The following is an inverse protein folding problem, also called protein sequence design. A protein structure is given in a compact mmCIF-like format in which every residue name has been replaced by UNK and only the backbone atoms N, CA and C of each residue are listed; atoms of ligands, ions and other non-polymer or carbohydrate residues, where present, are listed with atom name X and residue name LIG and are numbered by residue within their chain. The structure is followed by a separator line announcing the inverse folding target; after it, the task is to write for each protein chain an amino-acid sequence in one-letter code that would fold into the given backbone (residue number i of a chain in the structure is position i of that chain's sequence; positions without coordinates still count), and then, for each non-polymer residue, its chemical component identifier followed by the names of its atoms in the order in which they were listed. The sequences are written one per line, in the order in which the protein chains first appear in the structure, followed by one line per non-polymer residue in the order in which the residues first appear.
data_IF_958045936126
#
_entry.id   IF_958045936126
#
_cell.length_a   1.000
_cell.length_b   1.000
_cell.length_c   1.000
_cell.angle_alpha   90.00
_cell.angle_beta   90.00
_cell.angle_gamma   90.00
#
_symmetry.space_group_name_H-M   'P 1'
#
loop_
_entity.id
_entity.type
_entity.pdbx_description
1 polymer ?
#
# COMPACT_ATOMS: atom_id res chain seq x y z
N UNK A 1 -18.40 3.75 -13.95
CA UNK A 1 -18.21 2.68 -12.71
C UNK A 1 -17.30 1.87 -13.01
N UNK A 2 -16.68 1.22 -14.45
CA UNK A 2 -15.41 0.46 -14.77
C UNK A 2 -14.24 1.24 -14.14
N UNK A 3 -14.41 2.71 -15.13
CA UNK A 3 -12.73 3.10 -14.91
C UNK A 3 -12.65 3.77 -13.37
N UNK A 4 -13.46 4.36 -12.49
CA UNK A 4 -13.38 4.12 -10.88
C UNK A 4 -12.87 2.60 -10.04
N UNK A 5 -13.33 2.34 -10.59
CA UNK A 5 -12.68 0.43 -10.73
C UNK A 5 -11.45 0.32 -10.51
N UNK A 6 -11.01 0.49 -11.60
CA UNK A 6 -10.00 0.59 -12.69
C UNK A 6 -8.55 1.36 -11.45
N UNK A 7 -9.26 2.73 -12.07
CA UNK A 7 -8.61 3.77 -10.77
C UNK A 7 -8.43 3.42 -9.40
N UNK A 8 -8.62 3.20 -8.29
CA UNK A 8 -9.04 2.66 -7.36
C UNK A 8 -8.49 1.60 -6.86
N UNK A 9 -8.56 0.38 -7.49
CA UNK A 9 -7.84 -0.39 -7.34
C UNK A 9 -6.83 -0.34 -7.73
N UNK A 10 -6.38 0.26 -9.09
CA UNK A 10 -4.75 0.25 -8.98
C UNK A 10 -3.90 1.18 -8.60
N UNK A 11 -4.53 2.35 -7.88
CA UNK A 11 -3.89 3.37 -7.10
C UNK A 11 -3.64 2.67 -5.79
N UNK A 12 -4.50 1.64 -5.11
CA UNK A 12 -4.37 1.01 -3.78
C UNK A 12 -3.33 -0.27 -4.22
N UNK A 13 -3.60 -0.98 -4.73
CA UNK A 13 -2.64 -1.88 -5.38
C UNK A 13 -0.96 -1.56 -5.28
N UNK A 14 -1.15 -0.25 -6.44
CA UNK A 14 0.35 0.04 -6.41
C UNK A 14 1.07 0.89 -5.11
N UNK A 15 -0.10 1.21 -4.12
CA UNK A 15 0.34 1.99 -2.57
C UNK A 15 0.78 0.54 -2.00
N UNK A 16 0.25 -0.60 -1.74
CA UNK A 16 0.53 -1.73 -1.00
C UNK A 16 1.74 -1.99 -1.50
N UNK A 17 1.57 -2.01 -2.30
CA UNK A 17 3.47 -2.46 -3.50
C UNK A 17 4.38 -1.91 -2.99
N UNK A 18 4.14 -0.46 -3.03
CA UNK A 18 5.37 0.04 -2.39
C UNK A 18 5.18 0.28 -0.76
N UNK A 19 4.67 0.14 -0.35
CA UNK A 19 4.66 -0.29 1.23
C UNK A 19 5.38 -1.46 1.27
N UNK A 20 4.94 -2.84 1.11
CA UNK A 20 5.18 -4.04 1.22
C UNK A 20 7.15 -3.69 0.43
N UNK A 21 7.23 -3.38 -0.72
CA UNK A 21 8.62 -3.26 -0.99
C UNK A 21 9.50 -2.59 0.02
N UNK A 22 8.80 -1.29 0.80
CA UNK A 22 9.63 -0.73 1.76
C UNK A 22 9.83 -1.53 2.93
N UNK A 23 8.64 -2.45 3.45
CA UNK A 23 9.29 -3.12 4.40
C UNK A 23 10.23 -4.48 3.85
N UNK A 24 9.93 -4.77 2.85
CA UNK A 24 10.96 -6.10 2.01
C UNK A 24 12.31 -5.52 2.40
N UNK A 25 12.73 -4.34 2.06
CA UNK A 25 13.97 -3.95 1.82
C UNK A 25 14.79 -3.88 3.49
N UNK A 26 14.01 -3.44 3.98
CA UNK A 26 13.73 -3.88 5.62
C UNK A 26 14.54 -4.70 6.13
N UNK A 27 13.67 -5.57 5.80
CA UNK A 27 13.71 -6.94 5.99
C UNK A 27 15.05 -7.53 5.74
N UNK A 28 15.50 -7.69 4.21
CA UNK A 28 16.51 -8.02 3.59
C UNK A 28 17.66 -7.75 4.24
N UNK A 29 18.11 -5.99 4.70
CA UNK A 29 18.87 -5.53 4.93
C UNK A 29 19.31 -6.18 6.67
N UNK A 30 18.37 -5.83 7.26
CA UNK A 30 18.82 -6.11 8.91
C UNK A 30 18.40 -7.68 9.23
N UNK A 31 18.08 -8.71 8.44
CA UNK A 31 17.81 -9.96 8.52
C UNK A 31 17.77 -10.70 7.37
N UNK A 32 18.96 -10.83 6.49
CA UNK A 32 19.77 -11.69 5.66
C UNK A 32 19.47 -13.08 6.09
N UNK A 33 19.85 -13.38 7.43
CA UNK A 33 19.98 -14.98 7.79
C UNK A 33 18.43 -15.68 8.00
N UNK A 34 17.29 -14.80 8.31
CA UNK A 34 15.97 -15.41 7.89
C UNK A 34 15.89 -15.59 6.50
N UNK A 35 16.28 -15.39 5.45
CA UNK A 35 15.79 -15.43 4.17
C UNK A 35 16.35 -16.34 3.24
N UNK A 36 17.81 -16.63 3.98
CA UNK A 36 19.04 -17.45 3.28
C UNK A 36 18.57 -18.26 2.16
N UNK A 37 17.39 -18.73 2.23
CA UNK A 37 16.97 -19.62 1.11
C UNK A 37 16.14 -19.46 0.27
N UNK A 38 16.31 -19.48 -1.13
CA UNK A 38 15.17 -18.93 -1.64
C UNK A 38 13.71 -19.36 -2.01
N UNK A 39 13.75 -20.68 -2.14
CA UNK A 39 12.54 -20.91 -1.27
C UNK A 39 11.47 -19.92 -0.36
N UNK A 40 12.15 -19.86 0.87
CA UNK A 40 11.76 -19.22 2.14
C UNK A 40 11.38 -17.94 1.56
N UNK A 41 12.34 -17.31 0.15
CA UNK A 41 12.44 -15.99 0.26
C UNK A 41 11.21 -15.49 -0.94
N UNK A 42 11.21 -16.41 -1.87
CA UNK A 42 9.44 -16.52 -2.31
C UNK A 42 8.54 -16.73 -2.12
N UNK A 43 8.33 -17.31 -0.93
CA UNK A 43 7.37 -17.65 -0.09
C UNK A 43 7.14 -16.07 0.64
N UNK A 44 7.97 -15.57 1.54
CA UNK A 44 7.86 -14.34 1.75
C UNK A 44 7.20 -13.19 0.95
N UNK A 45 7.93 -13.00 0.18
CA UNK A 45 7.53 -12.20 -1.06
C UNK A 45 6.44 -12.28 -1.67
N UNK A 46 6.17 -13.41 -2.41
CA UNK A 46 4.63 -13.37 -3.08
C UNK A 46 3.76 -13.75 -2.35
N UNK A 47 3.81 -14.39 -1.11
CA UNK A 47 2.33 -14.95 -0.43
C UNK A 47 1.81 -13.59 0.37
N UNK A 48 2.28 -12.36 0.61
CA UNK A 48 1.70 -11.62 1.28
C UNK A 48 1.00 -10.55 -0.05
N UNK A 49 1.89 -10.25 -1.10
CA UNK A 49 1.22 -9.34 -2.12
C UNK A 49 -0.04 -9.97 -2.66
N UNK A 50 -0.19 -11.14 -2.88
CA UNK A 50 -0.90 -12.16 -3.34
C UNK A 50 -2.05 -12.00 -2.74
N UNK A 51 -2.00 -12.43 -1.10
CA UNK A 51 -3.13 -12.10 -0.58
C UNK A 51 -3.89 -10.61 -0.51
N UNK A 52 -2.89 -9.33 -0.35
CA UNK A 52 -2.87 -8.30 -0.55
C UNK A 52 -3.84 -7.50 -1.57
N UNK A 53 -3.20 -8.52 -2.80
CA UNK A 53 -4.08 -8.21 -4.27
C UNK A 53 -5.56 -8.71 -4.26
N UNK A 54 -5.71 -9.90 -3.48
CA UNK A 54 -7.03 -10.94 -3.55
C UNK A 54 -7.83 -9.67 -2.48
N UNK A 55 -7.11 -9.70 -1.42
CA UNK A 55 -8.26 -8.64 -0.81
C UNK A 55 -8.76 -7.14 -1.45
N UNK A 56 -7.81 -6.35 -1.73
CA UNK A 56 -8.02 -5.50 -2.80
C UNK A 56 -8.93 -5.49 -3.54
N UNK A 57 -8.99 -6.53 -4.70
CA UNK A 57 -9.52 -6.86 -5.47
C UNK A 57 -11.06 -7.12 -5.23
N UNK A 58 -11.42 -7.92 -3.94
CA UNK A 58 -12.95 -8.34 -3.39
C UNK A 58 -12.89 -7.32 -2.73
N UNK A 59 -12.37 -6.51 -2.09
CA UNK A 59 -13.30 -5.10 -1.77
C UNK A 59 -13.83 -4.35 -2.27
N UNK A 60 -13.09 -3.78 -3.37
CA UNK A 60 -13.30 -2.99 -4.54
C UNK A 60 -14.82 -3.55 -5.30
N UNK A 61 -14.22 -4.96 -5.55
CA UNK A 61 -15.84 -5.58 -6.18
C UNK A 61 -16.98 -5.81 -5.46
N UNK A 62 -17.11 -5.71 -4.32
CA UNK A 62 -17.70 -5.78 -3.76
C UNK A 62 -18.85 -4.40 -3.16
N UNK A 63 -17.69 -3.80 -3.14
CA UNK A 63 -17.99 -2.05 -2.88
C UNK A 63 -18.97 -1.42 -4.36
N UNK A 64 -18.20 -1.33 -5.60
CA UNK A 64 -18.43 -0.51 -6.54
C UNK A 64 -19.74 -1.46 -7.16
N UNK A 65 -19.36 -3.11 -7.16
CA UNK A 65 -20.95 -3.48 -7.28
C UNK A 65 -21.77 -3.96 -7.19
N UNK A 66 -21.91 -3.76 -5.78
CA UNK A 66 -23.11 -4.14 -4.45
C UNK A 66 -22.93 -2.46 -3.87
N UNK A 67 -23.16 -1.02 -4.64
CA UNK A 67 -22.69 -0.07 -3.84
C UNK A 67 -24.60 -0.03 -2.78
N UNK A 68 -23.99 0.45 -1.48
CA UNK A 68 -24.92 0.16 -0.52
C UNK A 68 -26.14 1.41 -0.88
N UNK A 69 -26.09 2.02 -1.48
CA UNK A 69 -26.15 3.58 -1.87
C UNK A 69 -26.06 3.97 -3.11
N UNK A 70 -27.21 5.16 -3.56
CA UNK A 70 -27.41 5.50 -5.08
C UNK A 70 -25.87 5.93 -5.22
N UNK A 71 -25.54 6.00 -6.38
CA UNK A 71 -24.06 7.04 -6.64
C UNK A 71 -24.94 8.11 -7.98
N UNK A 72 -24.18 9.16 -7.32
CA UNK A 72 -24.98 10.80 -7.86
C UNK A 72 -23.61 10.69 -8.69
N UNK A 73 -23.75 11.11 -10.04
CA UNK A 73 -22.32 11.63 -11.11
C UNK A 73 -22.46 13.35 -11.15
N UNK A 74 -21.90 13.84 -10.29
CA UNK A 74 -22.02 15.12 -10.94
C UNK A 74 -20.70 15.55 -12.48
N UNK A 75 -21.45 15.94 -13.48
CA UNK A 75 -21.18 15.98 -15.15
C UNK A 75 -20.67 17.08 -15.28
N UNK A 76 -20.50 18.34 -14.36
CA UNK A 76 -20.02 19.27 -14.39
C UNK A 76 -18.46 19.28 -14.03
N UNK A 77 -18.08 18.21 -13.49
CA UNK A 77 -16.78 17.78 -13.06
C UNK A 77 -15.83 17.51 -14.30
N UNK A 78 -14.83 18.17 -14.42
CA UNK A 78 -13.66 17.79 -15.55
C UNK A 78 -13.01 16.08 -15.67
N UNK A 79 -13.37 15.17 -14.52
CA UNK A 79 -13.32 14.09 -14.54
C UNK A 79 -14.92 13.82 -13.70
N UNK A 80 -15.41 12.90 -14.13
CA UNK A 80 -16.88 12.60 -13.87
C UNK A 80 -16.72 12.20 -11.95
N UNK A 81 -16.45 12.50 -11.24
CA UNK A 81 -15.83 12.41 -9.97
C UNK A 81 -17.04 13.12 -9.40
N UNK A 82 -17.75 12.53 -8.85
CA UNK A 82 -18.71 12.85 -7.54
C UNK A 82 -18.12 11.83 -6.18
N UNK A 83 -17.88 12.18 -5.24
CA UNK A 83 -17.42 11.41 -3.93
C UNK A 83 -18.35 10.41 -4.08
N UNK A 84 -17.85 8.86 -4.39
CA UNK A 84 -18.51 7.58 -4.35
C UNK A 84 -19.36 7.99 -3.00
N UNK A 85 -20.64 7.12 -3.21
CA UNK A 85 -21.49 6.87 -1.99
C UNK A 85 -21.12 6.35 -0.74
N UNK A 86 -20.25 5.39 -1.41
CA UNK A 86 -19.56 4.75 -0.04
C UNK A 86 -18.77 5.64 0.96
N UNK A 87 -18.41 6.30 0.51
CA UNK A 87 -17.78 7.15 1.38
C UNK A 87 -18.56 7.91 2.29
N UNK A 88 -20.08 8.17 2.41
CA UNK A 88 -20.62 8.99 2.94
C UNK A 88 -20.97 7.63 3.87
N UNK A 89 -21.32 6.45 3.93
CA UNK A 89 -21.21 5.42 4.17
C UNK A 89 -19.92 5.31 5.68
N UNK A 90 -20.12 5.68 6.72
CA UNK A 90 -19.29 6.18 8.04
C UNK A 90 -18.34 4.86 7.87
N UNK A 91 -18.74 3.19 7.99
CA UNK A 91 -17.97 2.16 7.90
C UNK A 91 -16.89 2.29 6.40
N UNK A 92 -17.28 1.66 5.62
CA UNK A 92 -16.90 1.63 4.56
C UNK A 92 -15.48 2.69 4.09
N UNK A 93 -16.25 3.81 3.96
CA UNK A 93 -15.35 5.01 3.95
C UNK A 93 -14.25 5.53 4.74
N UNK A 94 -14.24 5.02 6.13
CA UNK A 94 -13.18 5.11 7.47
C UNK A 94 -12.54 4.04 6.63
N UNK A 95 -13.14 2.43 6.89
CA UNK A 95 -11.94 1.36 6.92
C UNK A 95 -10.74 1.56 5.27
N UNK A 96 -11.49 2.29 4.21
CA UNK A 96 -10.81 2.33 2.75
C UNK A 96 -9.97 3.86 3.36
N UNK A 97 -10.31 4.54 3.94
CA UNK A 97 -9.18 5.45 4.22
C UNK A 97 -8.14 5.60 5.16
N UNK A 98 -8.76 4.78 6.39
CA UNK A 98 -7.55 4.58 7.37
C UNK A 98 -6.85 3.21 7.11
N UNK A 99 -7.43 2.21 6.02
CA UNK A 99 -7.02 0.69 6.42
C UNK A 99 -6.12 0.49 4.89
N UNK A 100 -6.60 1.89 3.61
CA UNK A 100 -6.88 1.04 2.25
C UNK A 100 -5.45 1.92 1.75
N UNK A 101 -5.84 3.43 2.63
CA UNK A 101 -4.59 4.74 1.96
C UNK A 101 -3.46 5.06 3.17
N UNK A 102 -4.35 5.29 4.70
CA UNK A 102 -3.01 6.18 5.23
C UNK A 102 -2.41 4.98 5.71
N UNK A 103 -2.89 3.72 6.62
CA UNK A 103 -1.96 2.39 6.62
C UNK A 103 -0.92 2.84 6.21
N UNK A 104 -0.77 2.61 4.48
CA UNK A 104 0.32 2.17 3.84
C UNK A 104 1.57 2.90 3.79
N UNK A 105 0.58 4.51 3.59
CA UNK A 105 1.39 5.52 3.48
C UNK A 105 2.34 5.54 4.85
N UNK A 106 1.82 5.48 6.13
CA UNK A 106 2.31 5.36 7.59
C UNK A 106 3.47 4.09 7.61
N UNK A 107 3.12 3.61 7.06
CA UNK A 107 4.77 2.44 6.68
C UNK A 107 5.63 2.66 5.55
N UNK A 108 5.01 3.34 4.43
CA UNK A 108 6.22 3.66 3.57
C UNK A 108 6.90 4.15 4.68
N UNK A 109 6.56 5.57 5.63
CA UNK A 109 7.32 6.94 5.72
C UNK A 109 7.98 5.95 6.81
N UNK A 110 7.55 5.67 7.44
CA UNK A 110 8.15 4.49 8.86
C UNK A 110 9.44 3.93 8.15
N UNK A 111 9.48 2.77 7.37
CA UNK A 111 10.53 2.21 6.84
C UNK A 111 11.65 2.84 5.95
N UNK A 112 10.97 3.57 5.59
CA UNK A 112 11.92 4.82 4.82
C UNK A 112 12.94 5.79 5.37
N UNK A 113 12.40 6.18 6.64
CA UNK A 113 12.76 7.31 7.28
C UNK A 113 13.95 6.34 8.03
N UNK A 114 13.73 4.78 8.53
CA UNK A 114 14.48 4.06 9.32
C UNK A 114 15.75 3.84 8.73
N UNK A 115 15.53 3.17 7.20
CA UNK A 115 16.33 2.77 6.46
C UNK A 115 17.10 4.55 6.17
N UNK A 116 17.08 5.46 6.03
CA UNK A 116 17.27 6.97 5.55
C UNK A 116 18.60 6.95 6.90
N UNK A 117 17.68 7.17 7.76
CA UNK A 117 18.65 7.31 9.29
C UNK A 117 19.81 6.17 9.39
N UNK A 118 19.67 5.09 9.21
CA UNK A 118 20.63 4.23 9.25
C UNK A 118 22.07 4.52 8.52
N UNK A 119 21.85 4.52 7.28
CA UNK A 119 22.38 4.65 5.67
C UNK A 119 23.58 5.92 6.46
N UNK A 120 22.81 6.94 6.72
CA UNK A 120 23.68 8.63 7.44
C UNK A 120 24.70 7.64 8.28
N UNK A 121 24.07 7.19 9.42
CA UNK A 121 25.05 6.46 10.55
C UNK A 121 26.00 6.19 10.26
N UNK A 122 25.96 4.75 8.95
CA UNK A 122 26.60 3.50 8.81
C UNK A 122 27.57 4.82 7.91
N UNK A 123 27.54 5.27 7.42
CA UNK A 123 28.30 5.89 6.22
C UNK A 123 29.28 6.92 7.07
N UNK A 124 28.48 7.77 8.28
CA UNK A 124 29.49 8.38 9.22
C UNK A 124 30.58 7.39 9.72
N UNK A 125 30.08 6.21 10.36
CA UNK A 125 31.03 5.07 10.80
C UNK A 125 32.15 4.90 9.91
N UNK A 126 31.87 4.57 9.00
CA UNK A 126 33.04 4.06 7.67
C UNK A 126 34.01 5.58 7.44
N UNK A 127 33.35 6.35 7.48
CA UNK A 127 34.41 7.92 7.27
C UNK A 127 35.55 8.53 8.20
N UNK A 128 35.01 8.01 9.92
CA UNK A 128 35.59 7.64 10.98
C UNK A 128 36.79 6.80 11.24
N UNK A 129 36.67 5.42 10.56
CA UNK A 129 37.93 4.89 10.23
C UNK A 129 38.79 4.86 9.45
N UNK A 130 38.57 5.83 8.15
CA UNK A 130 39.36 6.03 7.28
C UNK A 130 40.81 7.25 7.45
N UNK A 131 40.13 8.38 8.74
CA UNK A 131 41.22 9.28 9.18
C UNK A 131 41.40 9.03 10.56
#
# INVERSE_FOLDING_TARGET
MFWLFIGEVLFSVSLFLIAWTAVERYILIFRNRWVSTSKKWAFVHYFPLACLNIYLLVFYSFIILFPPCENTFDYDQSVCRSPECYYDISLAGIWDTVFNDILPIVVIVIFNMVLFFRVIIGKRCLVQQIQ
#
